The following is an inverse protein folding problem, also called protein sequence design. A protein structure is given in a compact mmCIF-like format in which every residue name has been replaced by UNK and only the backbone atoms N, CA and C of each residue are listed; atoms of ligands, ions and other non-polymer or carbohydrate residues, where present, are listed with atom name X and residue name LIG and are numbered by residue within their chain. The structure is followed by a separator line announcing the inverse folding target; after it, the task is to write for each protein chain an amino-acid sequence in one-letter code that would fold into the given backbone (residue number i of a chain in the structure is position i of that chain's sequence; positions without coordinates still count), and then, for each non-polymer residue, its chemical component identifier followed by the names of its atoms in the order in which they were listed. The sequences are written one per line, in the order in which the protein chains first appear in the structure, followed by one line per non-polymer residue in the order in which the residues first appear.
data_IF_339307231641
#
_entry.id   IF_339307231641
#
_cell.length_a   1.000
_cell.length_b   1.000
_cell.length_c   1.000
_cell.angle_alpha   90.00
_cell.angle_beta   90.00
_cell.angle_gamma   90.00
#
_symmetry.space_group_name_H-M   'P 1'
#
loop_
_entity.id
_entity.type
_entity.pdbx_description
1 polymer ?
#
# COMPACT_ATOMS: atom_id res chain seq x y z
N UNK A 1 -30.42 40.77 -36.29
CA UNK A 1 -30.43 39.19 -35.96
C UNK A 1 -29.76 38.82 -35.20
N UNK A 2 -28.29 39.16 -35.53
CA UNK A 2 -27.23 38.83 -34.47
C UNK A 2 -27.20 38.61 -33.22
N UNK A 3 -27.97 39.86 -32.29
CA UNK A 3 -27.87 40.25 -30.84
C UNK A 3 -28.71 39.30 -29.82
N UNK A 4 -29.54 37.95 -30.62
CA UNK A 4 -30.71 37.37 -29.58
C UNK A 4 -29.47 36.29 -29.66
N UNK A 5 -28.91 35.65 -30.82
CA UNK A 5 -27.66 34.77 -30.93
C UNK A 5 -26.82 34.95 -30.19
N UNK A 6 -26.10 36.09 -29.40
CA UNK A 6 -24.96 36.48 -28.64
C UNK A 6 -25.34 36.08 -27.56
N UNK A 7 -26.65 36.79 -27.23
CA UNK A 7 -27.00 36.46 -25.90
C UNK A 7 -27.49 34.99 -25.21
N UNK A 8 -27.89 34.30 -26.29
CA UNK A 8 -28.49 32.71 -25.97
C UNK A 8 -27.00 32.23 -26.26
N UNK A 9 -25.99 32.49 -27.15
CA UNK A 9 -24.66 31.65 -26.54
C UNK A 9 -23.96 32.57 -25.42
N UNK A 10 -24.26 33.13 -24.98
CA UNK A 10 -23.32 34.04 -23.78
C UNK A 10 -24.46 32.81 -22.65
N UNK A 11 -25.73 32.89 -22.57
CA UNK A 11 -26.54 32.18 -21.87
C UNK A 11 -26.15 30.50 -21.76
N UNK A 12 -25.69 30.26 -22.97
CA UNK A 12 -25.53 28.82 -22.54
C UNK A 12 -23.92 28.46 -22.63
N UNK A 13 -23.37 29.71 -22.91
CA UNK A 13 -21.80 29.31 -21.90
C UNK A 13 -21.18 29.67 -20.66
N UNK A 14 -22.31 31.00 -20.20
CA UNK A 14 -22.24 30.75 -18.38
C UNK A 14 -23.26 29.93 -17.71
N UNK A 15 -24.00 28.98 -18.34
CA UNK A 15 -24.56 27.98 -17.86
C UNK A 15 -23.83 26.75 -17.93
N UNK A 16 -22.73 26.84 -19.19
CA UNK A 16 -22.14 25.57 -19.75
C UNK A 16 -20.58 24.79 -18.78
N UNK A 17 -20.89 25.49 -17.77
CA UNK A 17 -20.13 24.96 -16.61
C UNK A 17 -20.42 24.16 -15.25
N UNK A 18 -22.08 23.90 -15.55
CA UNK A 18 -22.18 22.74 -14.56
C UNK A 18 -21.98 21.42 -14.57
N UNK A 19 -21.57 20.47 -13.50
CA UNK A 19 -21.27 19.41 -13.77
C UNK A 19 -21.94 18.35 -14.61
N UNK A 20 -23.26 18.67 -14.61
CA UNK A 20 -24.03 17.75 -15.87
C UNK A 20 -23.88 17.41 -17.21
N UNK A 21 -23.08 18.72 -17.81
CA UNK A 21 -22.27 18.20 -19.04
C UNK A 21 -21.11 17.70 -18.81
N UNK A 22 -19.69 17.40 -18.02
CA UNK A 22 -18.79 16.79 -17.77
C UNK A 22 -19.27 15.03 -17.50
N UNK A 23 -20.29 15.02 -16.71
CA UNK A 23 -21.27 13.69 -16.30
C UNK A 23 -21.11 13.43 -18.00
N UNK A 24 -22.35 14.22 -18.46
CA UNK A 24 -22.85 13.16 -20.00
C UNK A 24 -21.47 13.09 -20.88
N UNK A 25 -20.38 13.98 -21.03
CA UNK A 25 -19.36 13.30 -21.50
C UNK A 25 -18.47 12.08 -21.00
N UNK A 26 -18.88 12.13 -19.55
CA UNK A 26 -18.05 11.16 -18.97
C UNK A 26 -18.91 9.50 -19.48
N UNK A 27 -20.49 9.93 -19.37
CA UNK A 27 -21.34 8.74 -20.00
C UNK A 27 -21.36 8.38 -21.83
N UNK A 28 -21.06 9.11 -22.08
CA UNK A 28 -21.12 9.56 -23.66
C UNK A 28 -19.64 8.72 -23.98
N UNK A 29 -18.67 9.11 -23.42
CA UNK A 29 -17.15 8.23 -23.53
C UNK A 29 -17.01 7.04 -23.30
N UNK A 30 -18.11 6.70 -21.94
CA UNK A 30 -17.90 5.10 -21.39
C UNK A 30 -19.00 4.56 -22.45
N UNK A 31 -20.00 4.77 -23.03
CA UNK A 31 -20.39 4.09 -24.22
C UNK A 31 -19.61 3.89 -25.67
N UNK A 32 -18.29 5.19 -25.54
CA UNK A 32 -18.12 4.87 -26.97
C UNK A 32 -16.56 4.17 -26.31
N UNK A 33 -15.92 4.35 -25.81
CA UNK A 33 -15.05 3.27 -25.12
C UNK A 33 -15.01 2.04 -23.97
N UNK A 34 -16.20 1.89 -23.84
CA UNK A 34 -16.77 0.82 -23.14
C UNK A 34 -16.19 0.66 -21.46
N UNK A 35 -16.02 -0.14 -20.84
CA UNK A 35 -14.70 -0.25 -19.58
C UNK A 35 -13.06 0.19 -19.64
N UNK A 36 -12.94 0.48 -20.79
CA UNK A 36 -11.22 1.12 -21.18
C UNK A 36 -11.13 2.43 -20.45
N UNK A 37 -12.19 3.37 -20.28
CA UNK A 37 -11.92 4.61 -19.70
C UNK A 37 -11.50 4.88 -18.58
N UNK A 38 -12.65 4.01 -17.17
CA UNK A 38 -12.46 3.45 -15.85
C UNK A 38 -11.71 2.80 -15.78
N UNK A 39 -10.95 1.76 -16.50
CA UNK A 39 -9.91 0.94 -16.29
C UNK A 39 -8.26 1.39 -16.49
N UNK A 40 -8.33 2.20 -17.30
CA UNK A 40 -7.05 3.37 -17.82
C UNK A 40 -7.17 4.65 -16.30
N UNK A 41 -8.60 5.15 -16.23
CA UNK A 41 -8.27 6.08 -14.73
C UNK A 41 -8.16 5.28 -13.65
N UNK A 42 -8.58 4.28 -13.40
CA UNK A 42 -7.89 3.10 -11.76
C UNK A 42 -6.09 3.06 -12.16
N UNK A 43 -5.38 2.81 -13.43
CA UNK A 43 -4.28 2.31 -13.31
C UNK A 43 -3.80 4.02 -13.23
N UNK A 44 -3.88 5.14 -13.71
CA UNK A 44 -3.47 6.28 -13.75
C UNK A 44 -4.00 6.75 -12.21
N UNK A 45 -4.78 6.71 -11.41
CA UNK A 45 -5.21 7.12 -10.12
C UNK A 45 -4.12 6.48 -8.89
N UNK A 46 -3.86 5.16 -9.42
CA UNK A 46 -2.88 4.62 -8.46
C UNK A 46 -1.36 5.20 -8.59
N UNK A 47 -1.05 5.32 -9.87
CA UNK A 47 0.22 6.20 -10.05
C UNK A 47 0.06 7.30 -9.52
N UNK A 48 -0.52 8.06 -9.68
CA UNK A 48 -1.16 9.60 -9.06
C UNK A 48 -0.86 9.34 -7.38
N UNK A 49 -1.38 8.35 -6.65
CA UNK A 49 -1.57 7.74 -5.56
C UNK A 49 0.11 7.74 -4.99
N UNK A 50 0.76 6.58 -5.79
CA UNK A 50 1.97 6.10 -4.86
C UNK A 50 3.08 7.57 -5.24
N UNK A 51 2.87 8.41 -6.69
CA UNK A 51 3.50 9.98 -6.63
C UNK A 51 3.30 10.83 -5.55
N UNK A 52 1.93 11.08 -5.00
CA UNK A 52 1.81 11.76 -4.22
C UNK A 52 2.44 11.21 -2.74
N UNK A 53 2.51 10.00 -2.40
CA UNK A 53 3.08 9.42 -1.27
C UNK A 53 4.82 9.53 -1.53
N UNK A 54 5.09 9.81 -2.53
CA UNK A 54 6.82 9.68 -2.83
C UNK A 54 7.30 11.10 -2.58
N UNK A 55 6.26 12.09 -3.05
CA UNK A 55 6.45 13.59 -3.06
C UNK A 55 6.26 13.84 -1.01
N UNK A 56 5.46 13.73 -0.76
CA UNK A 56 4.79 13.43 0.69
C UNK A 56 5.91 13.22 1.62
N UNK A 57 6.81 12.19 1.31
CA UNK A 57 7.83 11.59 2.09
C UNK A 57 9.08 12.43 2.18
N UNK A 58 9.15 13.21 0.72
CA UNK A 58 10.45 14.17 0.48
C UNK A 58 9.89 15.25 1.66
N UNK A 59 9.18 15.68 1.64
CA UNK A 59 8.44 17.24 2.45
C UNK A 59 8.56 16.77 3.66
N UNK A 60 8.19 15.71 4.21
CA UNK A 60 8.36 15.23 5.80
C UNK A 60 9.89 15.24 5.78
N UNK A 61 11.16 14.35 4.86
CA UNK A 61 12.34 14.42 5.74
C UNK A 61 12.91 15.91 5.82
N UNK A 62 12.57 16.22 4.62
CA UNK A 62 12.88 18.39 4.88
C UNK A 62 12.83 18.90 5.90
N UNK A 63 11.22 18.52 6.46
CA UNK A 63 11.28 19.32 7.25
C UNK A 63 11.45 18.77 8.85
N UNK A 64 11.54 17.47 8.92
CA UNK A 64 12.39 16.17 10.07
C UNK A 64 13.78 16.88 10.25
N UNK A 65 14.32 16.89 9.19
CA UNK A 65 15.92 17.42 9.42
C UNK A 65 16.21 18.93 10.21
N UNK A 66 15.08 19.92 10.13
CA UNK A 66 15.26 21.01 11.32
C UNK A 66 14.93 20.77 12.36
N UNK A 67 14.71 19.59 13.03
CA UNK A 67 14.54 18.96 14.46
C UNK A 67 15.33 17.51 14.52
N UNK A 68 16.53 18.28 14.85
CA UNK A 68 17.77 16.72 15.03
C UNK A 68 16.58 15.96 16.73
N UNK A 69 16.48 15.00 16.57
CA UNK A 69 16.09 14.07 17.36
C UNK A 69 17.83 13.76 18.43
N UNK A 70 18.48 13.98 19.62
CA UNK A 70 19.33 13.40 19.79
C UNK A 70 19.42 11.66 19.82
N UNK A 71 20.44 10.98 19.57
CA UNK A 71 20.53 9.56 19.66
C UNK A 71 20.22 9.59 21.25
N UNK A 72 19.57 9.45 22.01
CA UNK A 72 19.92 8.99 23.47
C UNK A 72 18.39 8.16 23.76
N UNK A 73 19.03 7.23 24.45
CA UNK A 73 18.26 6.78 25.84
C UNK A 73 16.68 6.67 25.84
N UNK A 74 16.47 5.18 24.95
CA UNK A 74 15.38 4.15 25.52
C UNK A 74 15.45 3.19 26.32
N UNK A 75 15.94 3.70 27.80
CA UNK A 75 16.60 2.94 28.49
C UNK A 75 15.22 1.69 29.07
N UNK A 76 15.81 0.67 29.26
CA UNK A 76 14.61 -0.86 29.53
C UNK A 76 14.86 -0.17 31.06
N UNK A 77 13.53 0.33 32.17
CA UNK A 77 13.30 -0.15 33.36
C UNK A 77 11.83 -0.26 33.97
N UNK A 78 11.87 -1.84 33.90
CA UNK A 78 10.93 -2.00 34.54
C UNK A 78 11.43 -3.19 35.73
N UNK A 79 11.84 -2.22 36.83
CA UNK A 79 12.71 -3.41 37.37
C UNK A 79 11.27 -3.73 38.56
N UNK A 80 11.41 -5.36 38.57
CA UNK A 80 11.01 -6.32 39.51
C UNK A 80 11.92 -7.01 40.17
N UNK A 81 12.81 -6.73 41.15
CA UNK A 81 13.71 -7.44 41.37
C UNK A 81 13.23 -8.93 42.57
N UNK A 82 13.09 -10.08 41.71
CA UNK A 82 13.03 -11.25 42.68
C UNK A 82 14.02 -12.58 42.28
N UNK A 83 15.06 -12.93 43.10
CA UNK A 83 16.23 -13.50 42.93
C UNK A 83 16.00 -14.53 42.28
N UNK A 84 16.97 -15.07 41.65
CA UNK A 84 17.36 -16.68 40.65
C UNK A 84 17.06 -17.80 41.57
N UNK A 85 15.79 -18.17 41.55
CA UNK A 85 15.63 -19.93 42.36
C UNK A 85 15.41 -21.13 41.22
N UNK A 86 16.26 -21.76 41.66
CA UNK A 86 16.99 -22.90 40.27
C UNK A 86 15.82 -24.40 40.34
N UNK A 87 16.47 -25.02 39.54
CA UNK A 87 15.62 -25.45 38.14
C UNK A 87 14.73 -26.76 38.79
N UNK A 88 13.84 -26.63 37.72
CA UNK A 88 13.01 -28.27 37.67
C UNK A 88 12.28 -28.24 35.91
N UNK A 89 13.06 -29.55 35.65
CA UNK A 89 12.99 -30.44 34.15
C UNK A 89 11.33 -30.81 34.10
N UNK A 90 11.11 -30.56 32.73
CA UNK A 90 10.03 -31.39 32.26
C UNK A 90 10.22 -32.09 31.07
N UNK A 91 10.84 -33.40 31.41
CA UNK A 91 11.10 -34.12 30.27
C UNK A 91 10.36 -35.24 30.30
N UNK A 92 9.03 -35.34 29.36
CA UNK A 92 7.73 -36.08 28.69
C UNK A 92 6.83 -35.41 27.75
N UNK A 93 7.68 -35.68 26.69
CA UNK A 93 6.42 -35.85 25.29
C UNK A 93 7.42 -37.32 24.56
N UNK A 94 6.96 -38.50 25.43
CA UNK A 94 7.19 -39.67 24.66
C UNK A 94 6.38 -40.32 23.09
N UNK A 95 6.92 -39.97 21.97
CA UNK A 95 6.46 -41.14 21.19
C UNK A 95 5.52 -41.98 21.29
N UNK A 96 4.54 -41.81 19.83
CA UNK A 96 3.66 -43.43 19.64
C UNK A 96 3.41 -43.06 18.23
N UNK A 97 3.69 -43.06 17.23
CA UNK A 97 3.85 -44.59 16.22
C UNK A 97 2.60 -44.27 15.31
N UNK A 98 2.44 -43.56 14.27
CA UNK A 98 2.59 -44.23 13.22
C UNK A 98 3.35 -43.21 11.56
N UNK A 99 3.66 -43.55 10.99
CA UNK A 99 4.24 -44.58 10.17
C UNK A 99 5.32 -45.16 9.61
N UNK A 100 5.36 -46.41 8.45
CA UNK A 100 6.65 -46.34 7.62
C UNK A 100 6.68 -45.49 6.87
N UNK A 101 7.88 -44.86 6.07
CA UNK A 101 8.42 -44.31 5.27
C UNK A 101 9.81 -44.97 5.46
N UNK A 102 9.82 -46.18 3.95
CA UNK A 102 11.25 -46.48 4.45
C UNK A 102 12.51 -45.95 2.94
N UNK A 103 11.83 -44.76 2.66
CA UNK A 103 13.22 -44.47 1.74
C UNK A 103 13.93 -42.86 2.07
N UNK A 104 14.20 -43.40 3.20
CA UNK A 104 15.51 -42.31 4.23
C UNK A 104 16.85 -42.67 3.36
N UNK A 105 17.02 -42.45 1.94
CA UNK A 105 18.20 -43.09 1.57
C UNK A 105 19.41 -41.74 1.65
N UNK A 106 20.60 -41.45 2.21
CA UNK A 106 21.63 -41.06 2.70
C UNK A 106 21.55 -40.00 1.87
N UNK A 107 22.26 -38.56 1.99
CA UNK A 107 23.21 -38.07 0.43
C UNK A 107 24.44 -38.27 0.26
N UNK A 108 24.56 -39.37 -1.18
CA UNK A 108 25.60 -39.81 -1.67
C UNK A 108 26.43 -38.47 -2.10
N UNK A 109 27.69 -38.34 -1.06
CA UNK A 109 28.60 -37.42 -1.42
C UNK A 109 29.74 -37.82 -2.72
N UNK A 110 29.80 -37.18 -3.42
CA UNK A 110 30.72 -37.66 -4.43
C UNK A 110 31.87 -37.66 -4.16
N UNK A 111 33.10 -39.16 -4.56
CA UNK A 111 34.50 -39.03 -4.96
C UNK A 111 35.17 -37.50 -5.39
N UNK A 112 35.77 -36.81 -4.70
CA UNK A 112 36.63 -35.81 -5.16
C UNK A 112 37.91 -36.39 -5.85
N UNK A 113 37.93 -36.22 -7.25
CA UNK A 113 39.26 -36.50 -8.11
C UNK A 113 40.17 -35.38 -8.77
#
# INVERSE_FOLDING_TARGET
MTLLHTDILALTLAWGFSGWELGILLVLGLLIFGRRLPELGRSVGKTIVEFKKGLAGIESDVNSSSNTPTPGNSSNSNGNAALPSNPQSNAGNTQSQDGSNPYAQSPTRPPQA
#
